data_IF_470968259639
#
_entry.id   IF_470968259639
#
_cell.length_a   1.000
_cell.length_b   1.000
_cell.length_c   1.000
_cell.angle_alpha   90.00
_cell.angle_beta   90.00
_cell.angle_gamma   90.00
#
_symmetry.space_group_name_H-M   'P 1'
#
loop_
_entity.id
_entity.type
_entity.pdbx_description
1 polymer ?
#
# COMPACT_ATOMS: atom_id res chain seq x y z
N UNK A 1 -6.73 30.07 36.35
CA UNK A 1 -7.47 29.33 35.42
C UNK A 1 -6.68 28.55 34.56
N UNK A 2 -6.88 27.00 34.02
CA UNK A 2 -6.10 26.48 33.72
C UNK A 2 -6.55 26.11 32.38
N UNK A 3 -5.83 26.63 31.58
CA UNK A 3 -6.77 26.96 29.73
C UNK A 3 -6.89 25.03 29.20
N UNK A 4 -7.82 25.00 29.43
CA UNK A 4 -8.02 23.32 28.70
C UNK A 4 -7.77 23.54 27.55
N UNK A 5 -6.64 22.80 27.02
CA UNK A 5 -6.22 22.39 25.04
C UNK A 5 -7.46 22.22 24.64
N UNK A 6 -7.50 22.56 23.37
CA UNK A 6 -8.79 21.79 22.72
C UNK A 6 -8.63 20.26 22.70
N UNK A 7 -9.26 19.68 22.85
CA UNK A 7 -9.18 18.26 22.47
C UNK A 7 -9.20 18.19 20.68
N UNK A 8 -8.68 16.50 20.19
CA UNK A 8 -8.64 16.87 18.99
C UNK A 8 -9.78 16.94 18.32
N UNK A 9 -10.50 16.72 18.70
CA UNK A 9 -11.83 16.50 18.37
C UNK A 9 -12.79 18.24 18.38
N UNK A 10 -11.60 19.22 18.00
CA UNK A 10 -12.06 20.26 17.76
C UNK A 10 -11.62 21.07 16.70
N UNK A 11 -10.41 20.54 16.29
CA UNK A 11 -10.32 21.18 15.18
C UNK A 11 -10.45 21.04 13.95
N UNK A 12 -10.79 22.02 13.47
CA UNK A 12 -12.09 22.69 11.97
C UNK A 12 -11.77 21.34 10.88
N UNK A 13 -10.51 21.15 10.84
CA UNK A 13 -9.73 20.15 9.36
C UNK A 13 -10.79 18.61 9.49
N UNK A 14 -11.74 17.80 10.32
CA UNK A 14 -12.31 16.96 10.13
C UNK A 14 -13.68 17.34 10.80
N UNK A 15 -14.27 17.14 9.47
CA UNK A 15 -15.88 17.43 9.39
C UNK A 15 -16.53 15.93 9.88
N UNK A 16 -16.89 15.82 11.75
CA UNK A 16 -17.58 14.78 12.61
C UNK A 16 -18.45 13.63 11.42
N UNK A 17 -19.14 14.59 10.58
CA UNK A 17 -19.82 13.83 9.38
C UNK A 17 -18.92 12.79 8.59
N UNK A 18 -17.75 13.06 8.31
CA UNK A 18 -17.03 12.23 7.58
C UNK A 18 -16.54 11.02 8.19
N UNK A 19 -15.74 11.12 9.41
CA UNK A 19 -15.27 10.46 10.58
C UNK A 19 -16.77 9.11 10.72
N UNK A 20 -17.85 9.41 10.81
CA UNK A 20 -18.93 8.70 10.99
C UNK A 20 -19.17 8.12 9.69
N UNK A 21 -19.23 8.29 8.71
CA UNK A 21 -19.79 7.86 7.10
C UNK A 21 -18.49 6.78 6.95
N UNK A 22 -17.01 7.09 7.18
CA UNK A 22 -16.25 6.09 7.03
C UNK A 22 -16.25 5.16 7.93
N UNK A 23 -16.53 5.07 8.93
CA UNK A 23 -16.43 4.20 10.38
C UNK A 23 -17.92 3.68 10.11
N UNK A 24 -18.84 4.17 9.21
CA UNK A 24 -19.79 3.04 9.27
C UNK A 24 -19.86 2.78 8.48
N UNK A 25 -19.40 2.49 7.25
CA UNK A 25 -18.79 1.58 6.07
C UNK A 25 -18.18 0.65 6.48
N UNK A 26 -16.86 0.68 7.63
CA UNK A 26 -15.89 0.10 7.58
C UNK A 26 -16.28 -1.11 8.61
N UNK A 27 -17.35 -0.39 9.36
CA UNK A 27 -18.36 -1.43 10.20
C UNK A 27 -18.91 -2.45 9.98
N UNK A 28 -19.42 -1.98 8.71
CA UNK A 28 -20.68 -2.81 7.85
C UNK A 28 -20.14 -4.02 7.06
N UNK A 29 -18.78 -3.78 6.22
CA UNK A 29 -17.81 -4.68 5.89
C UNK A 29 -17.58 -5.86 6.54
N UNK A 30 -17.10 -4.73 8.08
CA UNK A 30 -16.42 -6.14 8.85
C UNK A 30 -17.30 -6.85 9.54
N UNK A 31 -18.16 -6.78 9.70
CA UNK A 31 -19.55 -7.46 10.29
C UNK A 31 -19.63 -9.35 9.90
N UNK A 32 -18.69 -9.78 8.62
CA UNK A 32 -18.43 -10.80 7.85
C UNK A 32 -17.77 -11.59 8.92
N UNK A 33 -16.84 -10.80 9.50
CA UNK A 33 -15.59 -11.33 9.68
C UNK A 33 -15.32 -11.23 11.64
N UNK A 34 -16.20 -10.38 12.03
CA UNK A 34 -16.35 -9.61 13.37
C UNK A 34 -17.87 -9.82 13.82
N UNK A 35 -18.11 -9.95 15.39
CA UNK A 35 -19.32 -9.65 15.87
C UNK A 35 -19.12 -8.42 16.70
N UNK A 36 -20.03 -8.38 17.71
CA UNK A 36 -20.03 -6.89 18.21
C UNK A 36 -19.47 -6.78 19.50
N UNK A 37 -19.56 -8.26 19.93
CA UNK A 37 -18.74 -8.42 21.10
C UNK A 37 -17.81 -9.12 21.02
N UNK A 38 -17.07 -9.51 19.92
CA UNK A 38 -15.93 -9.49 19.88
C UNK A 38 -15.32 -8.14 19.94
N UNK A 39 -15.59 -7.21 18.58
CA UNK A 39 -15.28 -5.89 18.99
C UNK A 39 -15.10 -4.94 20.21
N UNK A 40 -16.28 -5.50 21.27
CA UNK A 40 -16.04 -5.09 22.39
C UNK A 40 -15.10 -5.67 23.25
N UNK A 41 -14.39 -6.82 23.30
CA UNK A 41 -13.39 -7.56 24.11
C UNK A 41 -12.33 -6.98 23.42
N UNK A 42 -12.45 -6.49 22.18
CA UNK A 42 -10.85 -5.85 21.39
C UNK A 42 -10.57 -4.74 21.52
N UNK A 43 -11.60 -3.62 20.82
CA UNK A 43 -11.94 -2.30 21.39
C UNK A 43 -12.12 -1.13 22.87
N UNK A 44 -12.79 -2.27 24.13
CA UNK A 44 -12.73 -1.53 24.73
C UNK A 44 -14.31 -1.21 24.66
N UNK A 45 -14.91 -1.09 23.64
CA UNK A 45 -16.47 0.14 23.55
C UNK A 45 -17.23 -1.00 23.41
N UNK A 46 -18.53 -0.32 23.93
CA UNK A 46 -19.78 -1.31 24.07
C UNK A 46 -20.26 -2.02 22.92
N UNK A 47 -20.55 -3.10 22.96
CA UNK A 47 -21.46 -3.92 21.64
C UNK A 47 -22.42 -2.94 21.49
N UNK A 48 -23.63 -2.41 22.17
CA UNK A 48 -24.60 -1.22 21.98
C UNK A 48 -24.49 -0.52 21.34
N UNK A 49 -22.93 0.20 21.82
CA UNK A 49 -22.58 1.11 20.97
C UNK A 49 -22.05 1.03 19.32
N UNK A 50 -21.21 0.19 19.19
CA UNK A 50 -20.97 -0.44 18.34
C UNK A 50 -21.94 -0.32 17.17
N UNK A 51 -22.78 -1.00 17.14
CA UNK A 51 -24.39 -1.28 16.94
C UNK A 51 -24.95 -0.57 16.44
N UNK A 52 -25.31 0.84 17.28
CA UNK A 52 -25.67 1.76 17.20
C UNK A 52 -24.68 2.64 15.80
N UNK A 53 -23.15 2.56 15.88
CA UNK A 53 -22.72 3.35 14.69
C UNK A 53 -22.84 2.46 13.55
N UNK A 54 -22.79 1.18 13.57
CA UNK A 54 -22.86 0.43 12.24
C UNK A 54 -24.62 0.70 11.90
N UNK A 55 -25.50 0.20 12.70
CA UNK A 55 -26.89 0.52 11.70
C UNK A 55 -27.17 1.60 11.51
N UNK A 56 -27.36 2.64 12.80
CA UNK A 56 -27.89 3.73 13.22
C UNK A 56 -27.12 4.95 12.54
N UNK A 57 -26.09 4.66 12.14
CA UNK A 57 -25.41 5.77 11.93
C UNK A 57 -24.86 7.26 12.67
N UNK A 58 -25.46 6.47 14.03
CA UNK A 58 -24.91 7.72 15.37
C UNK A 58 -23.62 8.51 15.45
N UNK A 59 -23.37 9.05 15.77
CA UNK A 59 -22.48 9.92 15.71
C UNK A 59 -21.31 9.29 16.48
N UNK A 60 -19.94 9.18 16.40
CA UNK A 60 -18.92 8.53 17.06
C UNK A 60 -17.80 10.04 17.15
N UNK A 61 -17.19 9.60 18.68
CA UNK A 61 -16.01 10.34 18.73
C UNK A 61 -14.95 9.43 17.84
N UNK A 62 -13.97 10.90 17.49
CA UNK A 62 -12.78 10.34 17.03
C UNK A 62 -12.41 8.93 17.66
N UNK A 63 -12.39 9.42 19.44
CA UNK A 63 -11.19 8.36 20.22
C UNK A 63 -11.85 6.86 20.26
N UNK A 64 -13.31 6.88 19.66
CA UNK A 64 -13.59 5.65 19.45
C UNK A 64 -13.56 5.14 18.47
N UNK A 65 -13.72 6.04 17.25
CA UNK A 65 -13.30 5.57 15.40
C UNK A 65 -12.28 4.91 15.64
N UNK A 66 -10.79 5.53 16.51
CA UNK A 66 -9.38 5.42 15.95
C UNK A 66 -9.53 3.53 17.19
N UNK A 67 -9.96 3.58 18.14
CA UNK A 67 -9.96 2.18 19.34
C UNK A 67 -10.70 1.13 18.36
N UNK A 68 -11.63 1.34 17.10
CA UNK A 68 -12.09 0.77 16.74
C UNK A 68 -11.26 -0.25 15.27
N UNK A 69 -10.53 1.49 14.55
CA UNK A 69 -9.74 1.30 13.43
C UNK A 69 -8.47 0.66 14.17
N UNK A 70 -8.05 0.49 14.99
CA UNK A 70 -6.56 -0.39 15.21
C UNK A 70 -7.49 -1.76 15.41
N UNK A 71 -8.18 -2.15 16.02
CA UNK A 71 -8.64 -3.69 16.31
C UNK A 71 -8.76 -3.83 14.64
N UNK A 72 -9.48 -3.18 13.86
CA UNK A 72 -10.10 -3.76 12.24
C UNK A 72 -9.04 -3.49 11.67
N UNK A 73 -7.55 -2.95 11.75
CA UNK A 73 -6.29 -3.18 11.06
C UNK A 73 -6.56 -2.02 10.03
N UNK A 74 -5.29 -2.05 9.54
CA UNK A 74 -4.87 -0.77 8.39
C UNK A 74 -5.98 -0.86 7.49
N UNK A 75 -7.36 -1.18 7.05
CA UNK A 75 -8.87 -1.20 6.21
C UNK A 75 -9.16 -0.24 6.89
N UNK A 76 -9.24 -0.29 8.02
CA UNK A 76 -9.95 0.85 8.82
C UNK A 76 -9.39 2.14 8.85
N UNK A 77 -7.73 1.91 9.59
CA UNK A 77 -6.90 3.02 9.50
C UNK A 77 -7.07 3.88 9.10
N UNK A 78 -6.12 3.52 7.88
CA UNK A 78 -5.78 4.55 6.62
C UNK A 78 -7.14 5.27 5.95
N UNK A 79 -8.18 4.55 5.60
CA UNK A 79 -9.56 5.73 5.43
C UNK A 79 -9.75 6.58 6.33
N UNK A 80 -9.70 6.26 7.74
CA UNK A 80 -9.95 7.11 8.90
C UNK A 80 -8.75 8.14 9.23
N UNK A 81 -7.68 7.91 9.12
CA UNK A 81 -6.74 8.87 8.86
C UNK A 81 -6.57 10.11 7.54
N UNK A 82 -7.01 8.99 6.35
CA UNK A 82 -7.04 10.07 5.45
C UNK A 82 -8.11 10.58 5.41
N UNK A 83 -8.87 10.93 6.04
CA UNK A 83 -10.18 12.15 6.52
C UNK A 83 -9.19 13.33 7.27
N UNK A 84 -7.92 13.20 7.88
CA UNK A 84 -7.30 13.82 8.38
C UNK A 84 -6.23 14.53 8.12
N UNK A 85 -5.74 14.07 6.26
CA UNK A 85 -5.04 14.39 5.58
C UNK A 85 -3.89 13.73 5.63
N UNK A 86 -3.73 12.23 6.73
CA UNK A 86 -2.56 11.69 7.16
C UNK A 86 -2.86 10.20 6.19
N UNK A 87 -1.54 10.49 5.07
CA UNK A 87 -2.01 9.19 4.33
C UNK A 87 -0.84 8.32 4.21
N UNK A 88 -0.38 6.76 4.23
CA UNK A 88 0.43 6.05 4.18
C UNK A 88 1.05 6.18 2.56
N UNK A 89 2.05 6.29 2.23
CA UNK A 89 2.36 5.60 1.30
C UNK A 89 3.52 4.97 1.07
N UNK A 90 3.30 3.23 1.27
CA UNK A 90 4.72 2.42 0.78
C UNK A 90 6.01 3.04 0.85
N UNK A 91 6.93 3.13 1.52
CA UNK A 91 8.40 3.28 1.70
C UNK A 91 9.05 2.49 0.40
N UNK A 92 8.51 1.07 0.48
CA UNK A 92 9.11 0.22 -0.31
C UNK A 92 8.11 -0.16 -1.82
N UNK A 93 8.01 0.55 -2.89
CA UNK A 93 7.10 0.18 -3.92
C UNK A 93 8.86 -0.34 -4.27
N UNK A 94 8.80 -2.19 -4.25
CA UNK A 94 9.92 -2.25 -4.79
C UNK A 94 9.01 -2.48 -6.38
N UNK A 95 10.42 -1.70 -7.51
CA UNK A 95 9.96 -1.07 -8.60
C UNK A 95 8.97 -2.00 -9.08
N UNK A 96 7.97 -1.84 -9.26
CA UNK A 96 6.82 -1.99 -10.47
C UNK A 96 7.65 -3.01 -11.60
N UNK A 97 7.57 -4.49 -11.20
CA UNK A 97 8.56 -5.12 -12.45
C UNK A 97 7.58 -4.56 -13.50
N UNK A 98 8.49 -4.23 -14.73
CA UNK A 98 7.45 -3.68 -16.13
C UNK A 98 8.05 -4.93 -17.37
N UNK A 99 7.91 -5.99 -17.01
CA UNK A 99 8.75 -7.04 -17.93
C UNK A 99 8.76 -6.41 -19.47
N UNK A 100 7.50 -5.75 -20.42
CA UNK A 100 7.91 -5.14 -21.61
C UNK A 100 8.59 -4.20 -21.45
N UNK A 101 9.16 -3.41 -20.64
CA UNK A 101 10.91 -2.57 -20.28
C UNK A 101 11.65 -3.04 -20.45
N UNK A 102 12.06 -3.78 -19.87
CA UNK A 102 12.96 -4.91 -19.37
C UNK A 102 13.32 -5.76 -20.66
N UNK A 103 12.24 -5.91 -21.16
CA UNK A 103 12.42 -7.19 -22.57
C UNK A 103 12.87 -5.54 -23.66
N UNK A 104 12.42 -4.55 -23.30
CA UNK A 104 12.58 -3.46 -24.74
C UNK A 104 13.96 -2.81 -24.49
N UNK A 105 14.57 -3.06 -23.20
CA UNK A 105 15.97 -2.83 -23.32
C UNK A 105 16.71 -3.71 -23.23
N UNK A 106 16.36 -4.94 -23.11
CA UNK A 106 17.50 -6.08 -23.67
C UNK A 106 17.51 -6.40 -25.06
N UNK A 107 16.70 -5.90 -25.37
CA UNK A 107 16.77 -6.04 -27.15
C UNK A 107 17.82 -4.66 -28.00
N UNK A 108 18.56 -3.70 -27.33
CA UNK A 108 19.24 -2.99 -27.61
C UNK A 108 20.43 -3.81 -27.83
N UNK A 109 20.89 -4.59 -26.56
CA UNK A 109 21.92 -5.16 -25.97
C UNK A 109 22.31 -6.26 -26.80
N UNK A 110 21.31 -7.09 -27.30
CA UNK A 110 21.18 -7.97 -27.61
C UNK A 110 21.44 -7.57 -29.83
N UNK A 111 20.97 -6.50 -30.02
CA UNK A 111 21.71 -5.68 -31.29
C UNK A 111 23.48 -5.85 -31.62
N UNK A 112 23.31 -5.15 -30.55
CA UNK A 112 25.43 -4.77 -30.13
C UNK A 112 26.03 -6.59 -30.50
N UNK A 113 25.26 -7.67 -29.79
CA UNK A 113 26.01 -8.85 -29.78
C UNK A 113 25.65 -8.89 -31.35
N UNK A 114 24.14 -9.35 -32.07
CA UNK A 114 23.77 -9.20 -32.87
C UNK A 114 24.64 -8.87 -34.23
N UNK A 115 25.06 -7.62 -34.06
CA UNK A 115 26.03 -7.33 -35.32
C UNK A 115 27.37 -7.51 -35.33
N UNK A 116 28.42 -8.15 -34.33
CA UNK A 116 29.50 -8.34 -33.78
C UNK A 116 29.48 -10.10 -34.71
N UNK A 117 28.36 -10.33 -34.07
CA UNK A 117 28.44 -12.09 -34.64
C UNK A 117 27.81 -12.13 -35.87
N UNK A 118 27.58 -11.46 -36.72
CA UNK A 118 26.54 -11.55 -38.22
C UNK A 118 27.76 -11.79 -39.16
N UNK A 119 28.87 -12.25 -39.07
CA UNK A 119 29.81 -12.36 -39.95
C UNK A 119 30.36 -13.86 -39.49
N UNK A 120 29.82 -14.98 -38.09
CA UNK A 120 29.78 -16.07 -37.75
C UNK A 120 30.71 -16.36 -36.85
N UNK A 121 31.63 -14.78 -36.64
CA UNK A 121 32.12 -14.84 -35.85
C UNK A 121 32.70 -13.63 -35.01
N UNK A 122 32.79 -13.66 -33.14
CA UNK A 122 32.75 -12.47 -32.72
C UNK A 122 34.85 -12.21 -32.74
N UNK A 123 35.15 -11.43 -33.28
CA UNK A 123 36.76 -10.69 -32.87
C UNK A 123 37.11 -10.70 -31.25
N UNK A 124 38.53 -10.13 -31.43
CA UNK A 124 39.25 -9.62 -30.27
C UNK A 124 38.93 -7.73 -30.19
N UNK A 125 38.33 -7.09 -30.87
CA UNK A 125 38.76 -6.37 -31.05
C UNK A 125 36.89 -5.84 -30.69
N UNK A 126 36.00 -6.59 -31.23
CA UNK A 126 34.69 -6.75 -30.96
C UNK A 126 34.10 -7.54 -29.33
N UNK A 127 34.78 -8.38 -28.93
CA UNK A 127 34.99 -9.04 -27.58
C UNK A 127 34.31 -8.04 -26.56
N UNK A 128 35.11 -6.74 -26.32
CA UNK A 128 34.59 -6.37 -25.18
C UNK A 128 33.57 -5.29 -24.93
N UNK A 129 32.80 -4.96 -26.61
CA UNK A 129 31.75 -4.49 -26.33
C UNK A 129 30.46 -5.60 -26.27
N UNK A 130 30.95 -6.82 -26.69
CA UNK A 130 29.74 -7.67 -26.89
C UNK A 130 29.92 -8.50 -25.60
N UNK A 131 31.10 -8.31 -24.37
CA UNK A 131 30.95 -8.70 -22.90
C UNK A 131 30.05 -7.76 -22.36
N UNK A 132 30.44 -6.72 -22.28
CA UNK A 132 29.66 -5.34 -21.83
C UNK A 132 28.26 -5.46 -22.37
N UNK A 133 28.07 -5.71 -23.22
CA UNK A 133 26.35 -5.93 -23.51
C UNK A 133 26.07 -7.40 -22.97
N UNK A 134 26.59 -8.29 -22.96
CA UNK A 134 25.94 -9.32 -21.97
C UNK A 134 25.99 -9.21 -21.03
N UNK A 135 27.05 -8.46 -19.78
CA UNK A 135 26.66 -7.86 -18.83
C UNK A 135 25.50 -7.46 -18.15
N UNK A 136 24.77 -6.74 -19.27
CA UNK A 136 23.34 -5.52 -19.46
C UNK A 136 22.53 -6.62 -19.81
N UNK A 137 23.06 -7.33 -20.44
CA UNK A 137 21.76 -8.19 -20.38
C UNK A 137 21.06 -9.49 -19.22
N UNK A 138 22.07 -9.66 -18.41
CA UNK A 138 21.71 -10.66 -17.14
C UNK A 138 21.61 -9.34 -15.98
N UNK A 139 22.24 -8.25 -15.75
CA UNK A 139 21.75 -7.16 -15.12
C UNK A 139 20.12 -7.08 -15.16
N UNK A 140 19.79 -7.13 -16.46
CA UNK A 140 18.51 -6.69 -17.08
C UNK A 140 17.73 -7.39 -16.46
N UNK A 141 17.81 -8.80 -16.59
CA UNK A 141 16.95 -9.91 -16.88
C UNK A 141 17.02 -10.15 -15.68
N UNK A 142 17.93 -10.42 -14.51
CA UNK A 142 17.80 -10.30 -13.02
C UNK A 142 16.62 -10.37 -12.42
N UNK A 143 16.10 -9.16 -12.46
CA UNK A 143 15.05 -9.26 -11.65
C UNK A 143 13.88 -10.50 -11.87
N UNK A 144 13.77 -10.37 -13.18
CA UNK A 144 12.40 -11.28 -13.74
C UNK A 144 13.05 -12.34 -13.11
N UNK A 145 13.91 -12.82 -13.05
CA UNK A 145 13.99 -14.12 -12.90
C UNK A 145 13.77 -14.56 -10.95
N UNK A 146 14.02 -13.11 -10.16
CA UNK A 146 13.94 -13.39 -8.58
C UNK A 146 12.60 -13.02 -8.40
N UNK A 147 11.47 -12.18 -8.84
CA UNK A 147 10.78 -11.77 -8.52
C UNK A 147 9.56 -13.08 -8.49
N UNK A 148 10.07 -14.01 -9.31
CA UNK A 148 9.08 -15.13 -9.34
C UNK A 148 8.59 -16.20 -7.77
N UNK A 149 9.53 -15.27 -6.99
CA UNK A 149 9.77 -16.30 -5.46
C UNK A 149 8.87 -15.33 -4.11
N UNK A 150 8.32 -14.09 -4.23
CA UNK A 150 7.83 -13.61 -3.35
C UNK A 150 5.89 -13.35 -3.87
N UNK A 151 5.45 -14.33 -3.70
CA UNK A 151 4.04 -14.47 -4.01
C UNK A 151 3.55 -15.52 -3.28
#
# INVERSE_FOLDING_TARGET
MIASEPSADEASIVGRDRVRHVMQGVLRAANRDWTDEALEAASGIKARAIKAYRVEGKEMPLSAALSLAVVLGARALNPLLATIGYVARPLDEAEQLHPMQIVADSLRHFSTIASAASDGRIDHTEQPSCQEAADMIIATVLPLSSAGKAA
#
